data_IF_761979417466
#
_entry.id   IF_761979417466
#
_cell.length_a   1.000
_cell.length_b   1.000
_cell.length_c   1.000
_cell.angle_alpha   90.00
_cell.angle_beta   90.00
_cell.angle_gamma   90.00
#
_symmetry.space_group_name_H-M   'P 1'
#
loop_
_entity.id
_entity.type
_entity.pdbx_description
1 polymer ?
#
# COMPACT_ATOMS: atom_id res chain seq x y z
N UNK A 1 -0.60 37.59 1.67
CA UNK A 1 -0.62 36.87 2.34
C UNK A 1 -2.09 35.84 1.71
N UNK A 2 -1.67 34.66 1.13
CA UNK A 2 -2.72 33.77 0.37
C UNK A 2 -2.23 32.91 -0.47
N UNK A 3 -1.14 31.74 -0.63
CA UNK A 3 -0.97 31.45 -1.15
C UNK A 3 -2.05 29.99 -1.56
N UNK A 4 -2.48 29.71 -2.09
CA UNK A 4 -3.32 28.32 -3.12
C UNK A 4 -3.93 27.77 -2.38
N UNK A 5 -5.43 28.17 -2.70
CA UNK A 5 -6.54 27.04 -2.73
C UNK A 5 -6.09 25.29 -3.21
N UNK A 6 -5.49 24.16 -2.55
CA UNK A 6 -5.27 23.08 -3.18
C UNK A 6 -6.63 22.47 -3.43
N UNK A 7 -7.43 22.27 -4.98
CA UNK A 7 -8.23 21.77 -5.14
C UNK A 7 -7.99 20.18 -5.26
N UNK A 8 -8.82 20.00 -4.23
CA UNK A 8 -9.98 18.62 -4.38
C UNK A 8 -9.60 17.83 -5.69
N UNK A 9 -8.75 16.39 -4.89
CA UNK A 9 -9.03 15.30 -5.45
C UNK A 9 -8.93 14.37 -4.70
N UNK A 10 -9.74 14.62 -3.76
CA UNK A 10 -9.53 13.37 -2.08
C UNK A 10 -10.96 12.81 -2.57
N UNK A 11 -10.57 11.67 -3.36
CA UNK A 11 -11.27 10.63 -3.96
C UNK A 11 -10.61 9.22 -4.83
N UNK A 12 -10.38 8.67 -3.51
CA UNK A 12 -8.97 7.47 -3.72
C UNK A 12 -9.46 6.57 -2.46
N UNK A 13 -10.20 7.14 -1.38
CA UNK A 13 -10.01 6.43 -0.12
C UNK A 13 -10.74 5.48 0.41
N UNK A 14 -11.62 5.07 -0.58
CA UNK A 14 -12.78 4.02 -0.10
C UNK A 14 -13.32 2.95 -0.91
N UNK A 15 -13.19 2.87 -2.03
CA UNK A 15 -13.23 1.64 -2.96
C UNK A 15 -12.37 0.62 -3.22
N UNK A 16 -10.92 1.19 -2.88
CA UNK A 16 -9.85 0.68 -3.37
C UNK A 16 -8.94 -0.06 -3.08
N UNK A 17 -9.39 -1.11 -1.39
CA UNK A 17 -8.67 -1.68 -0.84
C UNK A 17 -7.88 -2.80 -1.86
N UNK A 18 -8.54 -3.58 -2.63
CA UNK A 18 -8.38 -4.43 -3.54
C UNK A 18 -7.38 -3.86 -4.23
N UNK A 19 -7.28 -3.29 -5.06
CA UNK A 19 -6.85 -2.83 -6.04
C UNK A 19 -5.33 -2.35 -5.34
N UNK A 20 -5.14 -1.70 -4.05
CA UNK A 20 -4.10 -1.23 -3.63
C UNK A 20 -3.34 -2.64 -2.88
N UNK A 21 -3.90 -3.33 -2.55
CA UNK A 21 -3.20 -4.96 -2.08
C UNK A 21 -2.49 -5.47 -3.44
N UNK A 22 -3.58 -5.65 -4.97
CA UNK A 22 -3.27 -6.31 -6.11
C UNK A 22 -1.59 -5.40 -6.23
N UNK A 23 -1.91 -4.15 -6.47
CA UNK A 23 -0.77 -3.07 -6.47
C UNK A 23 0.30 -3.07 -6.05
N UNK A 24 0.82 -3.95 -4.79
CA UNK A 24 1.47 -4.05 -3.89
C UNK A 24 1.98 -5.07 -4.15
N UNK A 25 1.20 -6.32 -4.19
CA UNK A 25 1.84 -7.74 -4.97
C UNK A 25 2.64 -7.15 -6.23
N UNK A 26 2.20 -6.73 -7.16
CA UNK A 26 2.65 -6.41 -8.59
C UNK A 26 4.16 -5.48 -8.61
N UNK A 27 3.93 -4.58 -7.79
CA UNK A 27 5.27 -4.02 -6.98
C UNK A 27 6.26 -5.07 -6.42
N UNK A 28 5.47 -5.91 -5.84
CA UNK A 28 6.98 -6.82 -4.97
C UNK A 28 7.06 -8.02 -5.98
N UNK A 29 6.02 -8.56 -6.59
CA UNK A 29 6.70 -9.46 -8.12
C UNK A 29 8.05 -9.06 -8.79
N UNK A 30 7.86 -7.79 -9.13
CA UNK A 30 8.68 -6.61 -10.25
C UNK A 30 9.40 -6.98 -9.20
N UNK A 31 9.78 -6.07 -7.96
CA UNK A 31 11.09 -6.33 -7.02
C UNK A 31 11.54 -7.12 -6.61
N UNK A 32 11.22 -8.51 -6.44
CA UNK A 32 11.71 -10.42 -6.42
C UNK A 32 12.31 -10.38 -7.64
N UNK A 33 11.96 -10.62 -8.98
CA UNK A 33 12.83 -10.35 -10.28
C UNK A 33 13.58 -9.74 -10.40
N UNK A 34 13.84 -8.14 -10.45
CA UNK A 34 15.69 -7.56 -10.36
C UNK A 34 16.34 -8.05 -8.88
N UNK A 35 15.59 -8.81 -8.05
CA UNK A 35 16.31 -8.70 -6.58
C UNK A 35 16.88 -7.96 -5.95
N UNK A 36 15.81 -6.89 -5.81
CA UNK A 36 15.98 -5.76 -4.97
C UNK A 36 15.49 -5.81 -3.58
N UNK A 37 16.09 -6.57 -2.68
CA UNK A 37 15.59 -7.48 -1.96
C UNK A 37 15.43 -6.27 -0.37
N UNK A 38 15.71 -5.12 -0.61
CA UNK A 38 15.06 -3.99 0.41
C UNK A 38 14.05 -3.34 -0.16
N UNK A 39 13.39 -2.99 -1.09
CA UNK A 39 12.32 -3.02 -2.22
C UNK A 39 11.11 -3.93 -1.68
N UNK A 40 11.62 -5.24 -1.59
CA UNK A 40 11.08 -6.34 -1.37
C UNK A 40 10.62 -6.17 -0.18
N UNK A 41 11.64 -6.09 1.15
CA UNK A 41 11.33 -6.10 2.36
C UNK A 41 9.84 -5.25 2.72
N UNK A 42 10.52 -3.88 2.04
CA UNK A 42 9.16 -2.58 2.08
C UNK A 42 7.89 -2.98 1.78
N UNK A 43 8.01 -3.55 0.46
CA UNK A 43 6.48 -3.98 0.00
C UNK A 43 5.69 -5.02 0.73
N UNK A 44 6.43 -6.08 1.31
CA UNK A 44 6.04 -7.37 2.80
C UNK A 44 5.33 -6.34 3.71
N UNK A 45 5.94 -5.80 4.10
CA UNK A 45 5.73 -4.60 5.23
C UNK A 45 4.24 -3.92 5.28
N UNK A 46 4.06 -3.32 3.60
CA UNK A 46 3.07 -2.90 3.59
C UNK A 46 1.80 -3.83 3.06
N UNK A 47 2.13 -4.56 2.44
CA UNK A 47 1.29 -5.14 2.21
C UNK A 47 0.51 -6.54 3.67
N UNK A 48 1.53 -6.50 4.39
CA UNK A 48 1.29 -7.26 5.78
C UNK A 48 0.53 -6.00 7.00
N UNK A 49 0.79 -4.96 6.97
CA UNK A 49 0.21 -3.83 7.46
C UNK A 49 -1.66 -3.32 6.47
N UNK A 50 -1.57 -3.44 5.17
CA UNK A 50 -2.93 -3.58 4.52
C UNK A 50 -3.60 -4.58 4.51
N UNK A 51 -3.35 -6.15 4.72
CA UNK A 51 -3.90 -7.34 4.90
C UNK A 51 -4.24 -7.59 6.05
N UNK A 52 -3.31 -7.49 7.04
CA UNK A 52 -2.83 -7.72 8.47
C UNK A 52 -3.47 -7.09 9.30
N UNK A 53 -5.16 -5.96 9.31
CA UNK A 53 -5.53 -5.92 10.08
C UNK A 53 -6.53 -7.36 10.71
N UNK A 54 -5.87 -8.07 10.73
CA UNK A 54 -6.58 -9.45 11.51
C UNK A 54 -5.58 -9.91 12.09
N UNK A 55 -5.32 -9.29 13.13
CA UNK A 55 -5.39 -10.12 14.76
C UNK A 55 -6.48 -10.04 15.20
N UNK A 56 -6.43 -11.22 15.20
CA UNK A 56 -7.58 -11.62 16.28
C UNK A 56 -7.11 -11.67 17.48
N UNK A 57 -7.14 -10.80 18.28
CA UNK A 57 -6.35 -11.02 19.59
C UNK A 57 -6.75 -12.73 20.12
N UNK A 58 -5.70 -13.36 20.46
CA UNK A 58 -5.96 -14.48 20.61
C UNK A 58 -6.51 -14.39 22.15
N UNK A 59 -7.60 -15.26 22.50
CA UNK A 59 -7.48 -15.40 24.28
C UNK A 59 -7.04 -16.78 24.64
#
# INVERSE_FOLDING_TARGET
MGRTASLSCNRKGFIEGGHQLEKLEFALAVAMTRGDEGRSALLRAQIDALGGNVEEPGT
#
